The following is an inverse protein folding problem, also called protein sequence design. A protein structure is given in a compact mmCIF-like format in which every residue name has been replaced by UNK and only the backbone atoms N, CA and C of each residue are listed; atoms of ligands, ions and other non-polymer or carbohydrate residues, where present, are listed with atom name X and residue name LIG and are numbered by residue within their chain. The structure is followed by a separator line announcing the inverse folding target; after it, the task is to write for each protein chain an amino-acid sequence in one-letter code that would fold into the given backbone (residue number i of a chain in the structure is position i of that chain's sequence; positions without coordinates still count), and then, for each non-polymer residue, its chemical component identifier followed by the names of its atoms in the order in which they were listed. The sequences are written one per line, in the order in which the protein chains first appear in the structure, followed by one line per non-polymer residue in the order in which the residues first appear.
data_IF_787204205792
#
_entry.id   IF_787204205792
#
_cell.length_a   1.000
_cell.length_b   1.000
_cell.length_c   1.000
_cell.angle_alpha   90.00
_cell.angle_beta   90.00
_cell.angle_gamma   90.00
#
_symmetry.space_group_name_H-M   'P 1'
#
loop_
_entity.id
_entity.type
_entity.pdbx_description
1 polymer ?
#
# COMPACT_ATOMS: atom_id res chain seq x y z
N UNK A 1 0.15 53.10 -22.49
CA UNK A 1 0.52 51.93 -22.49
C UNK A 1 0.59 51.59 -21.00
N UNK A 2 0.04 50.64 -20.86
CA UNK A 2 -0.04 50.20 -19.32
C UNK A 2 -0.91 49.17 -18.87
N UNK A 3 -2.24 48.80 -19.62
CA UNK A 3 -3.09 48.24 -19.64
C UNK A 3 -2.62 46.01 -19.56
N UNK A 4 -1.31 45.92 -20.16
CA UNK A 4 -0.97 44.63 -20.30
C UNK A 4 -0.57 43.81 -18.62
N UNK A 5 -0.15 44.61 -18.22
CA UNK A 5 0.40 44.42 -16.66
C UNK A 5 0.02 42.97 -16.00
N UNK A 6 -1.80 43.75 -15.76
CA UNK A 6 -2.78 43.53 -14.61
C UNK A 6 -3.03 41.85 -15.02
N UNK A 7 -3.47 41.80 -16.59
CA UNK A 7 -3.92 40.49 -16.43
C UNK A 7 -3.08 39.31 -16.74
N UNK A 8 -1.67 39.62 -16.45
CA UNK A 8 -0.62 38.49 -16.84
C UNK A 8 -0.36 38.23 -15.23
N UNK A 9 -0.43 39.48 -14.17
CA UNK A 9 0.01 39.49 -12.56
C UNK A 9 -1.53 38.93 -12.24
N UNK A 10 -3.08 38.83 -12.39
CA UNK A 10 -4.18 37.99 -11.94
C UNK A 10 -3.60 36.39 -12.77
N UNK A 11 -2.63 36.03 -14.14
CA UNK A 11 -3.15 34.49 -14.62
C UNK A 11 -1.78 34.05 -13.30
N UNK A 12 -0.81 35.06 -12.95
CA UNK A 12 0.31 34.11 -12.25
C UNK A 12 -0.57 34.38 -11.21
N UNK A 13 -1.17 34.64 -10.32
CA UNK A 13 -1.54 35.31 -9.04
C UNK A 13 -2.47 33.86 -9.21
N UNK A 14 -3.58 33.35 -9.75
CA UNK A 14 -4.28 32.20 -9.72
C UNK A 14 -3.53 30.77 -10.37
N UNK A 15 -2.34 30.81 -10.75
CA UNK A 15 -1.39 29.78 -11.17
C UNK A 15 -0.84 29.62 -9.64
N UNK A 16 -0.21 30.41 -8.86
CA UNK A 16 -0.13 30.22 -7.47
C UNK A 16 -1.06 30.33 -6.29
N UNK A 17 -2.15 30.29 -6.76
CA UNK A 17 -3.18 30.11 -6.28
C UNK A 17 -4.16 29.22 -6.69
N UNK A 18 -3.66 28.26 -7.57
CA UNK A 18 -4.15 26.58 -7.43
C UNK A 18 -4.18 26.13 -6.37
N UNK A 19 -5.56 26.20 -5.65
CA UNK A 19 -5.76 25.18 -4.66
C UNK A 19 -5.21 23.72 -4.95
N UNK A 20 -4.38 23.24 -4.66
CA UNK A 20 -3.66 21.87 -4.79
C UNK A 20 -4.88 21.21 -4.01
N UNK A 21 -5.69 20.75 -4.58
CA UNK A 21 -6.83 20.13 -3.85
C UNK A 21 -6.45 18.95 -4.30
N UNK A 22 -5.80 18.33 -3.05
CA UNK A 22 -5.46 17.31 -2.55
C UNK A 22 -5.52 16.97 -0.67
N UNK A 23 -6.33 17.08 -0.27
CA UNK A 23 -6.37 16.53 1.20
C UNK A 23 -7.14 15.57 0.73
N UNK A 24 -6.62 14.58 0.41
CA UNK A 24 -6.51 13.12 0.16
C UNK A 24 -5.44 12.19 1.33
N UNK A 25 -5.10 13.45 2.12
CA UNK A 25 -3.89 12.78 2.46
C UNK A 25 -3.92 12.54 4.20
N UNK A 26 -4.75 12.86 5.16
CA UNK A 26 -5.12 12.84 6.42
C UNK A 26 -6.37 12.29 7.04
N UNK A 27 -6.28 10.87 6.43
CA UNK A 27 -7.19 10.15 7.16
C UNK A 27 -7.43 9.75 8.39
N UNK A 28 -8.23 10.36 9.28
CA UNK A 28 -7.84 10.26 10.83
C UNK A 28 -7.48 9.13 11.36
N UNK A 29 -6.39 8.93 11.90
CA UNK A 29 -5.97 7.78 13.08
C UNK A 29 -6.96 6.13 12.94
N UNK A 30 -8.55 7.47 13.45
CA UNK A 30 -9.42 6.12 13.61
C UNK A 30 -9.79 5.71 12.29
N UNK A 31 -9.95 6.06 11.15
CA UNK A 31 -9.80 5.59 9.98
C UNK A 31 -8.79 4.83 9.43
N UNK A 32 -8.10 4.86 9.78
CA UNK A 32 -7.19 3.78 9.34
C UNK A 32 -7.52 2.46 10.31
N UNK A 33 -7.48 2.49 11.61
CA UNK A 33 -7.86 1.45 12.23
C UNK A 33 -9.43 0.84 11.54
N UNK A 34 -10.11 2.11 11.10
CA UNK A 34 -11.50 0.76 10.60
C UNK A 34 -11.62 0.41 8.87
N UNK A 35 -10.56 1.08 8.63
CA UNK A 35 -9.62 0.03 7.18
C UNK A 35 -8.92 -0.99 7.40
N UNK A 36 -8.48 -0.88 8.56
CA UNK A 36 -7.82 -2.09 9.31
C UNK A 36 -8.65 -3.54 9.63
N UNK A 37 -9.67 -3.01 10.10
CA UNK A 37 -10.61 -4.52 10.19
C UNK A 37 -10.59 -4.98 9.30
N UNK A 38 -11.07 -4.62 7.95
CA UNK A 38 -11.19 -5.84 6.67
C UNK A 38 -10.25 -6.31 5.96
N UNK A 39 -9.03 -5.41 6.04
CA UNK A 39 -7.67 -5.83 5.93
C UNK A 39 -7.12 -7.13 6.69
N UNK A 40 -7.18 -7.06 7.72
CA UNK A 40 -6.91 -8.48 9.10
C UNK A 40 -7.91 -9.34 8.41
N UNK A 41 -9.26 -9.52 8.48
CA UNK A 41 -10.05 -10.43 7.92
C UNK A 41 -9.07 -10.72 6.43
N UNK A 42 -8.93 -10.10 5.41
CA UNK A 42 -8.85 -10.66 3.63
C UNK A 42 -7.25 -11.31 4.41
N UNK A 43 -6.22 -10.69 5.11
CA UNK A 43 -4.83 -10.99 5.55
C UNK A 43 -5.21 -12.52 6.36
N UNK A 44 -6.08 -12.64 7.66
CA UNK A 44 -6.26 -13.69 8.00
C UNK A 44 -6.68 -15.04 6.94
N UNK A 45 -7.97 -14.72 5.91
CA UNK A 45 -8.28 -15.73 5.10
C UNK A 45 -7.54 -16.13 4.39
N UNK A 46 -6.13 -15.33 3.53
CA UNK A 46 -5.50 -15.76 2.66
C UNK A 46 -4.11 -16.87 3.84
N UNK A 47 -4.08 -16.29 4.63
CA UNK A 47 -2.92 -16.75 5.53
C UNK A 47 -3.27 -18.38 5.64
N UNK A 48 -4.36 -18.34 6.38
CA UNK A 48 -5.20 -19.69 6.48
C UNK A 48 -5.14 -21.04 5.02
N UNK A 49 -5.50 -20.03 4.15
CA UNK A 49 -5.30 -20.96 2.87
C UNK A 49 -3.73 -21.32 2.81
N UNK A 50 -3.09 -20.40 2.55
CA UNK A 50 -1.78 -20.71 2.32
C UNK A 50 -1.42 -21.95 3.56
N UNK A 51 -1.78 -21.32 5.01
CA UNK A 51 -1.21 -22.31 5.68
C UNK A 51 -1.64 -24.32 5.19
N UNK A 52 -2.84 -23.88 4.71
CA UNK A 52 -3.58 -25.35 4.33
C UNK A 52 -2.62 -25.88 3.37
N UNK A 53 -2.37 -25.12 2.06
CA UNK A 53 -1.67 -25.29 1.09
C UNK A 53 -0.19 -25.92 1.47
N UNK A 54 0.26 -25.15 2.19
CA UNK A 54 1.68 -25.68 2.64
C UNK A 54 1.49 -27.07 3.71
N UNK A 55 0.53 -27.11 3.98
CA UNK A 55 0.44 -28.40 5.34
C UNK A 55 -0.19 -29.94 4.46
N UNK A 56 -0.71 -29.40 2.87
CA UNK A 56 -0.42 -30.37 1.76
C UNK A 56 0.82 -30.88 1.24
N UNK A 57 1.28 -29.99 0.96
CA UNK A 57 2.67 -30.07 0.62
C UNK A 57 3.78 -30.36 1.48
N UNK A 58 3.50 -30.84 2.68
CA UNK A 58 4.42 -30.58 3.85
C UNK A 58 5.90 -31.52 3.48
N UNK A 59 5.50 -32.81 2.67
CA UNK A 59 6.73 -33.87 2.41
C UNK A 59 7.34 -32.76 1.90
N UNK A 60 7.29 -31.95 0.80
CA UNK A 60 7.78 -31.28 -0.18
C UNK A 60 8.78 -29.58 0.78
N UNK A 61 7.91 -29.08 1.38
CA UNK A 61 8.43 -28.08 2.46
C UNK A 61 9.22 -28.49 3.24
N UNK A 62 9.01 -29.37 4.06
CA UNK A 62 10.03 -29.94 4.94
C UNK A 62 11.02 -30.44 4.02
N UNK A 63 11.13 -30.95 3.17
CA UNK A 63 12.66 -31.81 2.04
C UNK A 63 13.50 -30.22 1.83
N UNK A 64 12.77 -29.11 1.00
CA UNK A 64 12.92 -28.04 0.29
C UNK A 64 13.21 -27.12 1.13
N UNK A 65 12.51 -26.63 2.08
CA UNK A 65 12.66 -25.72 3.05
C UNK A 65 13.28 -25.68 4.72
N UNK A 66 13.13 -26.93 5.21
CA UNK A 66 13.01 -27.34 6.34
C UNK A 66 14.74 -28.14 6.80
N UNK A 67 14.81 -28.94 6.10
CA UNK A 67 15.98 -30.04 5.02
C UNK A 67 16.75 -29.48 4.55
N UNK A 68 16.15 -28.42 3.72
CA UNK A 68 16.98 -27.80 2.58
C UNK A 68 18.72 -27.39 2.69
N UNK A 69 18.81 -27.50 4.74
CA UNK A 69 20.49 -27.38 4.56
C UNK A 69 20.60 -28.79 5.27
N UNK A 70 19.96 -29.46 5.38
CA UNK A 70 19.87 -30.93 6.32
C UNK A 70 20.04 -32.04 5.42
N UNK A 71 20.62 -31.86 3.63
CA UNK A 71 20.85 -32.67 3.30
C UNK A 71 22.05 -31.94 2.14
N UNK A 72 23.09 -32.68 3.17
CA UNK A 72 24.57 -32.66 3.27
C UNK A 72 25.29 -32.33 1.18
N UNK A 73 24.31 -32.15 0.28
CA UNK A 73 24.46 -32.39 -0.60
C UNK A 73 24.52 -31.16 -1.75
N UNK A 74 24.84 -30.26 -1.53
CA UNK A 74 24.99 -29.16 -2.53
C UNK A 74 25.89 -27.72 -1.36
#
# INVERSE_FOLDING_TARGET
MSITTDKTRKQFLKKLRSPKGEEQGEMTFMDHLEALRWHLARGVLVWLVAMIAIFINIDWVFDNVIMAPANPGF
#
